data_IF_170338482407
#
_entry.id   IF_170338482407
#
_cell.length_a   1.000
_cell.length_b   1.000
_cell.length_c   1.000
_cell.angle_alpha   90.00
_cell.angle_beta   90.00
_cell.angle_gamma   90.00
#
_symmetry.space_group_name_H-M   'P 1'
#
loop_
_entity.id
_entity.type
_entity.pdbx_description
1 polymer ?
#
# COMPACT_ATOMS: atom_id res chain seq x y z
N UNK A 1 -37.35 30.09 -40.36
CA UNK A 1 -37.35 30.92 -39.52
C UNK A 1 -37.37 30.27 -37.55
N UNK A 2 -36.71 29.08 -37.21
CA UNK A 2 -35.12 29.36 -36.96
C UNK A 2 -34.43 27.81 -35.97
N UNK A 3 -33.74 27.20 -36.83
CA UNK A 3 -31.98 27.31 -36.94
C UNK A 3 -32.04 26.96 -35.23
N UNK A 4 -30.76 26.00 -35.00
CA UNK A 4 -29.90 25.28 -34.26
C UNK A 4 -30.69 25.17 -32.68
N UNK A 5 -30.67 23.95 -31.86
CA UNK A 5 -29.25 23.68 -31.46
C UNK A 5 -29.07 21.82 -31.73
N UNK A 6 -27.94 21.57 -33.26
CA UNK A 6 -27.12 20.11 -32.60
C UNK A 6 -25.62 20.61 -31.99
N UNK A 7 -26.04 20.41 -30.96
CA UNK A 7 -24.90 20.47 -29.79
C UNK A 7 -24.08 19.34 -29.98
N UNK A 8 -22.56 19.87 -30.71
CA UNK A 8 -21.77 19.21 -30.52
C UNK A 8 -21.20 18.52 -29.57
N UNK A 9 -21.34 17.23 -29.34
CA UNK A 9 -20.49 15.98 -28.66
C UNK A 9 -18.96 16.12 -29.17
N UNK A 10 -18.21 16.70 -28.80
CA UNK A 10 -17.02 16.77 -29.26
C UNK A 10 -16.60 15.83 -28.11
N UNK A 11 -16.66 14.50 -28.28
CA UNK A 11 -15.58 13.65 -27.64
C UNK A 11 -14.06 14.09 -27.76
N UNK A 12 -13.55 14.49 -26.86
CA UNK A 12 -11.85 14.59 -26.77
C UNK A 12 -11.50 13.28 -26.59
N UNK A 13 -11.01 12.74 -28.18
CA UNK A 13 -10.50 11.57 -28.22
C UNK A 13 -8.79 12.00 -28.04
N UNK A 14 -8.95 12.07 -26.20
CA UNK A 14 -7.34 11.79 -25.93
C UNK A 14 -6.64 11.05 -26.70
N UNK A 15 -5.33 11.11 -27.62
CA UNK A 15 -4.33 10.71 -27.88
C UNK A 15 -4.48 8.92 -27.19
N UNK A 16 -4.39 8.31 -27.51
CA UNK A 16 -4.11 6.65 -26.51
C UNK A 16 -2.70 6.63 -26.91
N UNK A 17 -2.06 7.50 -26.08
CA UNK A 17 -0.58 7.08 -26.11
C UNK A 17 -0.06 5.57 -25.35
N UNK A 18 0.37 4.44 -26.48
CA UNK A 18 0.55 3.32 -26.24
C UNK A 18 1.97 3.36 -25.71
N UNK A 19 2.53 2.94 -25.32
CA UNK A 19 4.05 2.03 -25.49
C UNK A 19 3.95 1.09 -25.96
N UNK A 20 5.03 0.80 -27.19
CA UNK A 20 5.08 -0.17 -27.85
C UNK A 20 6.39 -1.20 -27.56
N UNK A 21 6.21 -2.10 -27.33
CA UNK A 21 7.25 -3.54 -27.56
C UNK A 21 7.29 -4.81 -28.48
N UNK A 22 8.89 -4.81 -28.87
CA UNK A 22 8.81 -5.65 -30.27
C UNK A 22 9.60 -6.87 -29.73
N UNK A 23 9.33 -7.83 -29.93
CA UNK A 23 10.10 -9.01 -29.53
C UNK A 23 10.99 -9.52 -30.34
N UNK A 24 11.88 -10.49 -30.11
CA UNK A 24 12.80 -11.17 -31.25
C UNK A 24 12.41 -12.46 -32.27
N UNK A 25 10.81 -12.65 -31.46
CA UNK A 25 10.24 -13.29 -32.68
C UNK A 25 9.29 -12.19 -34.16
N UNK A 26 9.48 -11.54 -33.82
CA UNK A 26 8.64 -9.87 -34.69
C UNK A 26 7.65 -9.63 -34.09
N UNK A 27 6.78 -9.89 -32.95
CA UNK A 27 5.69 -10.20 -32.27
C UNK A 27 5.79 -8.58 -31.66
N UNK A 28 4.42 -7.48 -32.14
CA UNK A 28 4.41 -6.30 -32.03
C UNK A 28 3.20 -6.38 -30.44
N UNK A 29 3.74 -5.87 -29.02
CA UNK A 29 2.17 -5.28 -28.40
C UNK A 29 2.13 -3.96 -28.03
N UNK A 30 1.25 -3.53 -27.77
CA UNK A 30 1.05 -2.58 -27.67
C UNK A 30 0.38 -1.76 -26.01
N UNK A 31 0.62 -1.40 -25.32
CA UNK A 31 0.11 -1.35 -23.78
C UNK A 31 1.05 0.21 -22.96
N UNK A 32 0.73 0.06 -22.05
CA UNK A 32 1.35 0.94 -20.57
C UNK A 32 1.96 -0.26 -20.38
N UNK A 33 3.24 0.21 -20.03
CA UNK A 33 4.71 0.10 -19.69
C UNK A 33 4.46 -0.46 -17.90
N UNK A 34 4.65 -0.68 -17.14
CA UNK A 34 4.25 -0.94 -15.70
C UNK A 34 5.71 -0.90 -14.88
N UNK A 35 6.02 -2.08 -15.13
CA UNK A 35 7.79 -2.24 -14.88
C UNK A 35 8.32 -3.02 -15.12
N UNK A 36 9.95 -2.16 -15.52
CA UNK A 36 11.14 -3.62 -15.57
C UNK A 36 11.74 -3.86 -14.45
N UNK A 37 11.71 -4.93 -13.72
CA UNK A 37 12.56 -5.10 -12.42
C UNK A 37 12.85 -6.62 -12.52
N UNK A 38 13.70 -7.57 -12.04
CA UNK A 38 13.98 -8.95 -12.12
C UNK A 38 14.15 -9.56 -13.30
N UNK A 39 14.71 -8.79 -14.49
CA UNK A 39 14.28 -9.63 -15.85
C UNK A 39 12.71 -9.27 -16.45
N UNK A 40 12.05 -9.23 -15.85
CA UNK A 40 10.66 -9.15 -16.30
C UNK A 40 10.35 -8.29 -16.78
N UNK A 41 9.52 -7.71 -18.00
CA UNK A 41 8.62 -6.53 -18.44
C UNK A 41 7.28 -6.23 -17.85
N UNK A 42 6.55 -6.34 -17.10
CA UNK A 42 5.09 -5.85 -16.91
C UNK A 42 4.26 -4.75 -17.57
N UNK A 43 3.30 -4.82 -18.83
CA UNK A 43 3.26 -4.83 -19.81
C UNK A 43 1.99 -5.04 -19.43
N UNK A 44 0.93 -3.58 -19.26
CA UNK A 44 -0.45 -3.74 -19.43
C UNK A 44 -1.16 -3.07 -20.62
N UNK A 45 -1.87 -4.28 -21.51
CA UNK A 45 -2.68 -4.19 -22.63
C UNK A 45 -3.90 -3.93 -22.50
N UNK A 46 -4.63 -3.95 -23.31
CA UNK A 46 -6.05 -3.17 -23.45
C UNK A 46 -6.81 -4.62 -23.47
N UNK A 47 -6.05 -5.43 -24.25
CA UNK A 47 -6.72 -6.94 -24.47
C UNK A 47 -6.43 -7.92 -23.62
N UNK A 48 -5.40 -8.35 -23.05
CA UNK A 48 -4.64 -9.29 -22.17
C UNK A 48 -4.88 -9.10 -21.18
N UNK A 49 -4.84 -7.40 -20.57
CA UNK A 49 -4.55 -7.11 -19.07
C UNK A 49 -3.16 -7.16 -19.08
N UNK A 50 -2.29 -7.29 -18.16
CA UNK A 50 -1.13 -7.27 -17.67
C UNK A 50 -0.23 -8.53 -18.33
N UNK A 51 0.39 -8.19 -19.16
CA UNK A 51 1.37 -9.18 -19.97
C UNK A 51 2.88 -8.90 -19.36
N UNK A 52 3.55 -10.06 -18.69
CA UNK A 52 4.83 -10.23 -18.25
C UNK A 52 5.88 -10.79 -19.64
N UNK A 53 6.63 -10.33 -19.81
CA UNK A 53 7.76 -10.52 -21.10
C UNK A 53 8.82 -10.69 -20.56
N UNK A 54 9.82 -11.62 -20.83
CA UNK A 54 11.26 -11.38 -20.10
C UNK A 54 11.89 -10.66 -21.21
N UNK A 55 12.48 -10.03 -20.17
CA UNK A 55 13.47 -8.80 -20.92
C UNK A 55 14.34 -9.43 -21.74
N UNK A 56 14.92 -10.51 -21.99
CA UNK A 56 15.83 -11.12 -22.91
C UNK A 56 15.01 -11.33 -24.31
N UNK A 57 14.13 -11.44 -24.29
CA UNK A 57 13.31 -11.97 -25.33
C UNK A 57 12.48 -10.45 -26.18
N UNK A 58 12.53 -9.11 -25.65
CA UNK A 58 12.67 -8.15 -26.13
C UNK A 58 14.02 -7.45 -27.30
N UNK A 59 13.63 -7.26 -28.47
CA UNK A 59 13.95 -6.63 -29.36
C UNK A 59 14.60 -4.92 -29.09
N UNK A 60 13.30 -4.55 -28.79
CA UNK A 60 12.74 -3.02 -29.06
C UNK A 60 11.91 -2.51 -28.14
N UNK A 61 11.87 -1.27 -27.43
CA UNK A 61 11.08 -0.57 -27.08
C UNK A 61 10.96 1.17 -27.61
N UNK A 62 9.47 1.45 -27.53
CA UNK A 62 9.25 2.68 -27.54
C UNK A 62 8.02 3.19 -26.36
N UNK A 63 8.32 4.56 -25.68
CA UNK A 63 7.21 5.19 -24.56
C UNK A 63 7.33 6.76 -24.58
N UNK A 64 6.41 6.88 -25.43
CA UNK A 64 5.68 8.12 -25.31
C UNK A 64 6.01 8.83 -23.80
N UNK A 65 5.67 8.47 -23.31
CA UNK A 65 5.72 8.65 -21.53
C UNK A 65 7.19 8.62 -20.92
N UNK A 66 8.12 9.72 -20.16
CA UNK A 66 9.22 9.84 -19.73
C UNK A 66 8.60 8.75 -19.10
N UNK A 67 10.26 7.84 -18.36
CA UNK A 67 10.40 6.51 -17.61
C UNK A 67 11.17 6.63 -16.82
N UNK A 68 11.69 6.03 -15.82
CA UNK A 68 12.73 5.94 -14.90
C UNK A 68 13.55 5.10 -15.12
N UNK A 69 14.93 5.32 -15.62
CA UNK A 69 15.81 4.11 -15.92
C UNK A 69 17.08 3.68 -15.47
N UNK A 70 16.79 2.62 -14.48
CA UNK A 70 18.53 2.58 -13.99
C UNK A 70 18.72 1.57 -14.82
N UNK A 71 20.25 1.77 -15.19
CA UNK A 71 21.59 0.96 -15.74
C UNK A 71 22.37 0.24 -15.04
N UNK A 72 23.36 -0.24 -15.77
CA UNK A 72 24.08 -1.38 -15.57
C UNK A 72 25.69 -0.39 -15.23
N UNK A 73 25.68 -0.78 -13.88
CA UNK A 73 26.64 0.11 -13.22
C UNK A 73 26.50 1.94 -12.62
N UNK A 74 25.20 1.78 -12.48
CA UNK A 74 24.97 3.27 -12.15
C UNK A 74 23.80 3.15 -11.31
N UNK A 75 23.84 3.31 -9.53
CA UNK A 75 22.60 3.58 -8.79
C UNK A 75 21.46 4.50 -9.35
N UNK A 76 21.68 5.18 -9.95
CA UNK A 76 20.78 6.53 -9.74
C UNK A 76 20.02 5.81 -11.30
N UNK A 77 18.09 6.76 -11.00
CA UNK A 77 17.95 6.80 -11.90
C UNK A 77 17.38 8.31 -12.91
N UNK A 78 17.54 8.00 -13.76
CA UNK A 78 16.91 9.40 -14.84
C UNK A 78 15.50 8.92 -15.52
N UNK A 79 14.82 10.07 -15.98
CA UNK A 79 13.91 10.23 -16.10
C UNK A 79 14.13 10.06 -17.59
N UNK A 80 14.03 9.13 -18.94
CA UNK A 80 14.27 9.12 -20.35
C UNK A 80 12.65 8.91 -21.12
N UNK A 81 12.82 9.74 -21.97
CA UNK A 81 11.76 9.18 -23.11
C UNK A 81 12.60 7.86 -24.13
N UNK A 82 12.21 6.80 -23.97
CA UNK A 82 12.55 5.87 -25.07
C UNK A 82 11.76 5.72 -26.68
N UNK A 83 12.75 5.50 -27.48
CA UNK A 83 12.05 4.78 -29.05
C UNK A 83 13.00 3.73 -29.57
N UNK A 84 12.48 3.00 -29.97
CA UNK A 84 12.76 1.92 -30.62
C UNK A 84 13.77 2.50 -31.86
N UNK A 85 14.95 1.61 -31.24
CA UNK A 85 16.13 2.07 -32.49
C UNK A 85 16.55 0.69 -33.22
N UNK A 86 17.86 -0.03 -33.66
CA UNK A 86 18.19 -1.03 -34.14
C UNK A 86 17.92 -2.23 -32.74
N UNK A 87 18.27 -3.45 -33.68
CA UNK A 87 18.34 -5.10 -33.07
C UNK A 87 19.11 -4.78 -31.50
N UNK A 88 18.12 -5.12 -30.58
CA UNK A 88 19.00 -5.20 -29.27
C UNK A 88 19.12 -3.99 -28.28
N UNK A 89 18.44 -2.90 -29.01
CA UNK A 89 19.30 -1.60 -28.61
C UNK A 89 17.90 -0.36 -28.49
N UNK A 90 17.92 0.32 -27.75
CA UNK A 90 16.94 1.57 -27.38
C UNK A 90 17.53 2.91 -27.58
N UNK A 91 16.96 3.75 -28.18
CA UNK A 91 17.29 5.26 -27.92
C UNK A 91 16.42 5.92 -27.06
N UNK A 92 17.62 6.81 -25.99
CA UNK A 92 17.22 7.72 -25.17
C UNK A 92 16.82 8.97 -25.78
N UNK A 93 15.56 9.51 -25.34
CA UNK A 93 15.27 10.88 -25.52
C UNK A 93 15.58 11.71 -24.75
N UNK A 94 16.29 12.61 -24.00
CA UNK A 94 16.14 13.32 -23.12
C UNK A 94 17.49 14.28 -23.00
N UNK A 95 18.04 15.00 -22.35
CA UNK A 95 18.99 16.38 -22.57
C UNK A 95 20.44 15.73 -23.59
N UNK A 96 20.33 14.42 -23.88
CA UNK A 96 21.19 14.24 -24.98
C UNK A 96 20.43 12.89 -25.76
N UNK A 97 19.99 12.89 -27.09
CA UNK A 97 20.03 11.38 -27.80
C UNK A 97 20.83 10.34 -28.08
N UNK A 98 20.91 9.30 -27.33
CA UNK A 98 22.41 8.88 -27.55
C UNK A 98 21.40 6.79 -27.78
N UNK A 99 21.84 6.38 -28.23
CA UNK A 99 21.65 4.69 -28.19
C UNK A 99 22.52 3.97 -27.61
N UNK A 100 21.71 2.53 -26.38
CA UNK A 100 21.67 2.33 -25.82
C UNK A 100 21.94 0.78 -25.92
N UNK A 101 22.28 -0.19 -25.54
CA UNK A 101 21.57 -1.74 -25.52
C UNK A 101 21.02 -2.00 -24.27
N UNK A 102 19.83 -2.91 -24.76
CA UNK A 102 18.82 -2.91 -23.87
C UNK A 102 19.17 -3.94 -22.47
N UNK A 103 20.32 -4.49 -22.85
CA UNK A 103 20.74 -5.34 -21.27
C UNK A 103 21.54 -4.62 -20.71
N UNK A 104 21.63 -3.28 -20.58
CA UNK A 104 22.75 -1.84 -19.88
C UNK A 104 21.44 -1.72 -19.09
N UNK A 105 19.90 -1.84 -19.59
CA UNK A 105 18.57 -1.53 -18.69
C UNK A 105 18.48 -2.37 -17.21
N UNK A 106 18.36 -2.12 -16.11
CA UNK A 106 18.04 -2.90 -15.24
C UNK A 106 16.84 -2.38 -14.37
N UNK A 107 15.98 -0.99 -14.35
CA UNK A 107 15.22 -1.00 -13.92
C UNK A 107 14.63 -0.05 -15.47
N UNK A 108 12.97 -0.11 -14.95
CA UNK A 108 12.47 0.78 -16.21
C UNK A 108 10.82 1.20 -14.98
N UNK A 109 10.74 2.26 -14.62
CA UNK A 109 9.24 2.53 -14.03
C UNK A 109 8.92 3.83 -14.61
N UNK A 110 7.80 4.04 -14.81
CA UNK A 110 6.76 4.92 -15.32
C UNK A 110 7.12 5.91 -13.71
N UNK A 111 7.60 7.49 -13.36
CA UNK A 111 7.85 7.95 -12.62
C UNK A 111 6.51 8.25 -11.88
N UNK A 112 6.68 8.06 -10.69
CA UNK A 112 4.81 8.93 -10.04
C UNK A 112 4.92 9.77 -10.17
N UNK A 113 3.58 10.55 -10.86
CA UNK A 113 3.23 11.54 -11.71
C UNK A 113 3.66 13.09 -10.66
N UNK A 114 4.78 13.43 -11.43
CA UNK A 114 5.49 14.62 -9.86
C UNK A 114 4.39 15.80 -10.11
N UNK A 115 3.20 15.81 -10.84
CA UNK A 115 2.29 17.29 -10.97
C UNK A 115 1.08 17.10 -10.13
N UNK A 116 0.90 15.81 -9.51
CA UNK A 116 -0.02 15.64 -8.40
C UNK A 116 0.81 15.78 -7.00
N UNK A 117 1.24 17.21 -6.40
CA UNK A 117 2.18 16.94 -5.62
C UNK A 117 1.27 16.49 -3.98
N UNK A 118 0.97 15.39 -4.36
CA UNK A 118 -0.71 14.43 -3.41
C UNK A 118 -0.90 12.95 -3.95
N UNK A 119 0.23 12.06 -3.51
CA UNK A 119 -0.14 10.79 -2.83
C UNK A 119 -1.04 10.59 -2.30
N UNK A 120 -2.24 9.73 -3.01
CA UNK A 120 -3.17 9.34 -2.06
C UNK A 120 -3.39 7.89 -2.34
N UNK A 121 -3.29 7.10 -1.44
CA UNK A 121 -3.41 5.15 -1.85
C UNK A 121 -4.34 5.05 -0.23
N UNK A 122 -5.14 3.97 -0.27
CA UNK A 122 -5.72 3.44 0.63
C UNK A 122 -6.76 2.06 0.69
N UNK A 123 -7.13 1.07 1.18
CA UNK A 123 -8.25 0.38 1.12
C UNK A 123 -9.14 0.17 1.76
N UNK A 124 -10.63 -0.19 1.54
CA UNK A 124 -11.70 -0.58 2.05
C UNK A 124 -12.11 -1.86 1.91
N UNK A 125 -12.55 -2.53 2.74
CA UNK A 125 -12.97 -3.29 3.26
C UNK A 125 -14.21 -3.76 4.57
N UNK A 126 -15.27 -4.27 3.80
CA UNK A 126 -16.04 -4.81 3.96
C UNK A 126 -16.72 -6.45 4.05
N UNK A 127 -17.24 -6.37 5.20
CA UNK A 127 -17.46 -7.69 5.65
C UNK A 127 -18.89 -7.96 6.21
N UNK A 128 -19.77 -8.73 5.90
CA UNK A 128 -20.94 -9.52 6.18
C UNK A 128 -20.89 -11.01 6.77
N UNK A 129 -20.98 -11.23 7.81
CA UNK A 129 -21.45 -12.59 8.20
C UNK A 129 -22.90 -12.92 8.73
N UNK A 130 -23.90 -13.64 8.38
CA UNK A 130 -25.12 -13.87 8.57
C UNK A 130 -25.16 -15.90 9.07
N UNK A 131 -25.24 -16.04 10.39
CA UNK A 131 -25.60 -17.59 10.82
C UNK A 131 -27.07 -17.75 11.02
N UNK A 132 -28.27 -18.63 10.18
CA UNK A 132 -29.05 -18.53 10.49
C UNK A 132 -28.95 -20.56 11.40
N UNK A 133 -29.41 -20.72 12.48
CA UNK A 133 -29.63 -22.06 13.53
C UNK A 133 -30.05 -21.83 14.73
N UNK A 134 -29.82 -22.78 15.80
CA UNK A 134 -30.70 -22.35 17.41
C UNK A 134 -29.95 -21.14 17.76
N UNK A 135 -29.24 -20.47 17.06
CA UNK A 135 -29.27 -19.07 17.20
C UNK A 135 -28.82 -18.28 16.36
N UNK A 136 -29.52 -16.79 15.80
CA UNK A 136 -29.85 -16.33 15.09
C UNK A 136 -28.43 -15.57 15.08
N UNK A 137 -27.39 -15.36 14.36
CA UNK A 137 -25.88 -14.26 14.13
C UNK A 137 -25.96 -13.25 13.22
N UNK A 138 -25.93 -11.59 13.19
CA UNK A 138 -25.80 -11.22 11.76
C UNK A 138 -24.48 -10.40 12.52
N UNK A 139 -23.39 -10.20 11.90
CA UNK A 139 -22.18 -9.49 11.91
C UNK A 139 -21.97 -8.67 10.69
N UNK A 140 -21.57 -7.32 10.77
CA UNK A 140 -20.77 -6.71 10.05
C UNK A 140 -19.85 -5.74 10.37
N UNK A 141 -18.68 -5.68 9.59
CA UNK A 141 -17.39 -5.19 9.92
C UNK A 141 -17.03 -4.21 8.33
N UNK A 142 -16.13 -2.90 9.00
CA UNK A 142 -15.91 -2.17 7.80
C UNK A 142 -14.60 -1.67 8.66
N UNK A 143 -13.71 -1.97 7.87
CA UNK A 143 -12.52 -1.59 8.26
C UNK A 143 -11.47 -0.85 7.10
N UNK A 144 -10.87 0.32 7.27
CA UNK A 144 -10.64 1.67 6.07
C UNK A 144 -8.89 2.00 6.30
N UNK A 145 -8.33 1.92 5.69
CA UNK A 145 -7.15 2.92 5.86
C UNK A 145 -6.81 3.85 4.30
N UNK A 146 -6.38 4.94 4.87
CA UNK A 146 -5.74 6.44 3.87
C UNK A 146 -4.78 7.01 3.76
N UNK A 147 -3.94 6.83 3.02
CA UNK A 147 -2.67 7.75 3.52
C UNK A 147 -2.84 9.22 2.22
N UNK A 148 -2.27 10.00 2.81
CA UNK A 148 -2.18 11.67 2.05
C UNK A 148 -1.03 12.15 2.16
N UNK A 149 -0.15 12.15 1.20
CA UNK A 149 1.19 12.87 1.24
C UNK A 149 1.33 14.31 0.08
N UNK A 150 1.41 15.19 0.77
CA UNK A 150 1.18 16.62 0.24
C UNK A 150 2.18 17.17 0.96
N UNK A 151 3.68 18.09 -0.15
CA UNK A 151 5.17 18.64 0.29
C UNK A 151 5.64 17.72 0.66
N UNK A 152 5.75 18.24 2.19
CA UNK A 152 6.47 17.47 3.66
C UNK A 152 5.93 17.19 4.73
N UNK A 153 4.09 17.34 4.46
CA UNK A 153 3.71 16.42 5.25
C UNK A 153 2.66 15.22 4.75
N UNK A 154 2.48 14.17 5.77
CA UNK A 154 1.87 13.12 5.27
C UNK A 154 0.98 12.75 6.62
N UNK A 155 -0.34 12.62 6.07
CA UNK A 155 -1.92 12.20 6.82
C UNK A 155 -1.86 10.36 6.60
N UNK A 156 -1.93 9.81 7.70
CA UNK A 156 -2.43 8.33 7.92
C UNK A 156 -3.71 8.33 8.75
N UNK A 157 -4.79 7.98 7.88
CA UNK A 157 -5.91 7.68 8.87
C UNK A 157 -6.43 5.67 8.82
N UNK A 158 -6.45 5.58 9.84
CA UNK A 158 -7.14 4.11 9.64
C UNK A 158 -8.62 3.93 10.38
N UNK A 159 -9.18 3.32 10.52
CA UNK A 159 -10.40 2.70 10.88
C UNK A 159 -11.18 1.77 11.06
N UNK A 160 -11.89 1.23 12.09
CA UNK A 160 -12.19 -0.28 11.92
C UNK A 160 -13.84 0.16 12.86
N UNK A 161 -14.75 -0.35 12.50
CA UNK A 161 -16.13 -0.92 13.12
C UNK A 161 -16.64 -1.94 12.81
N UNK A 162 -17.07 -2.60 14.37
CA UNK A 162 -17.37 -3.55 13.94
C UNK A 162 -18.83 -4.07 14.98
N UNK A 163 -19.81 -4.83 14.67
CA UNK A 163 -20.45 -5.25 15.20
C UNK A 163 -21.26 -6.77 15.07
N UNK A 164 -21.54 -6.79 16.49
CA UNK A 164 -22.43 -8.75 15.97
C UNK A 164 -23.56 -8.47 16.87
N UNK A 165 -25.11 -9.00 16.56
CA UNK A 165 -26.10 -9.20 17.27
C UNK A 165 -26.17 -10.93 17.36
N UNK A 166 -26.45 -11.70 18.26
CA UNK A 166 -27.51 -12.90 18.67
C UNK A 166 -28.17 -12.72 19.38
N UNK A 167 -29.48 -13.61 18.30
CA UNK A 167 -30.91 -13.32 18.68
C UNK A 167 -31.15 -12.19 19.12
N UNK A 168 -31.66 -11.07 18.16
CA UNK A 168 -31.22 -9.39 17.89
C UNK A 168 -30.86 -8.77 19.11
N UNK A 169 -29.90 -9.52 20.06
CA UNK A 169 -29.09 -8.98 20.90
C UNK A 169 -27.74 -8.70 20.56
N UNK A 170 -27.13 -7.05 20.78
CA UNK A 170 -25.68 -6.50 20.53
C UNK A 170 -25.05 -7.63 21.57
N UNK A 171 -23.93 -7.99 21.14
CA UNK A 171 -22.75 -8.77 21.72
C UNK A 171 -21.73 -8.38 21.38
N UNK A 172 -21.30 -7.66 20.05
CA UNK A 172 -20.09 -6.79 19.65
C UNK A 172 -20.41 -5.34 19.00
N UNK A 173 -19.46 -4.55 19.47
CA UNK A 173 -20.02 -3.10 18.93
C UNK A 173 -18.70 -2.19 19.10
N UNK A 174 -17.70 -2.42 18.07
CA UNK A 174 -16.64 -2.06 18.86
C UNK A 174 -16.10 -0.81 17.59
N UNK A 175 -15.03 -0.14 17.82
CA UNK A 175 -14.81 1.16 17.20
C UNK A 175 -13.15 1.48 17.36
N UNK A 176 -12.24 1.50 16.56
CA UNK A 176 -11.09 2.37 16.21
C UNK A 176 -10.85 3.38 15.20
N UNK A 177 -10.38 4.40 15.69
CA UNK A 177 -9.56 5.62 14.90
C UNK A 177 -8.35 5.85 15.06
N UNK A 178 -7.61 5.32 14.35
CA UNK A 178 -6.03 6.18 14.45
C UNK A 178 -6.02 7.23 13.38
N UNK A 179 -5.11 8.49 13.92
CA UNK A 179 -4.84 9.48 13.21
C UNK A 179 -3.54 10.27 13.27
N UNK A 180 -2.53 9.93 12.14
CA UNK A 180 -1.11 9.80 12.02
C UNK A 180 -0.54 11.74 11.13
N UNK A 181 0.05 12.33 12.04
CA UNK A 181 0.37 13.59 11.16
C UNK A 181 2.11 13.21 10.98
N UNK A 182 2.33 12.92 10.03
CA UNK A 182 4.02 12.86 9.96
C UNK A 182 4.31 14.43 9.02
N UNK A 183 5.38 14.86 9.48
CA UNK A 183 6.51 15.95 8.96
C UNK A 183 7.72 15.88 8.69
N UNK A 184 8.24 15.56 7.07
CA UNK A 184 9.33 15.11 6.89
C UNK A 184 10.21 16.67 6.51
N UNK A 185 11.81 15.92 7.72
CA UNK A 185 12.86 17.20 8.00
C UNK A 185 13.43 16.90 6.30
N UNK A 186 13.51 16.00 6.01
CA UNK A 186 14.32 15.50 4.95
C UNK A 186 13.75 14.43 3.98
N UNK A 187 13.92 13.75 2.56
CA UNK A 187 13.31 12.64 2.05
C UNK A 187 13.22 11.16 2.97
N UNK A 188 14.00 11.75 4.01
CA UNK A 188 14.09 10.38 4.79
C UNK A 188 13.61 9.80 6.09
N UNK A 189 14.23 11.33 6.74
CA UNK A 189 13.69 12.00 8.05
C UNK A 189 12.52 12.39 8.32
N UNK A 190 11.89 12.11 9.62
CA UNK A 190 10.23 12.73 9.71
C UNK A 190 10.28 12.72 11.07
N UNK A 191 9.33 13.37 11.79
CA UNK A 191 8.60 13.51 13.08
C UNK A 191 7.31 13.05 13.02
N UNK A 192 6.31 11.92 13.89
CA UNK A 192 5.15 11.96 13.96
C UNK A 192 4.33 12.03 15.16
N UNK A 193 2.97 12.80 15.06
CA UNK A 193 2.30 12.84 15.75
C UNK A 193 1.11 11.92 15.67
N UNK A 194 0.48 11.46 16.70
CA UNK A 194 -0.64 10.30 16.31
C UNK A 194 -1.81 10.28 17.75
N UNK A 195 -2.81 10.14 17.01
CA UNK A 195 -3.86 9.90 18.18
C UNK A 195 -4.79 8.36 17.49
N UNK A 196 -4.76 7.83 18.57
CA UNK A 196 -5.58 6.76 18.70
C UNK A 196 -6.36 6.67 19.79
N UNK A 197 -7.72 6.16 19.23
CA UNK A 197 -8.74 5.97 20.23
C UNK A 197 -9.51 4.65 19.48
N UNK A 198 -10.09 3.99 20.82
CA UNK A 198 -10.82 2.52 20.89
C UNK A 198 -11.88 2.75 21.56
N UNK A 199 -12.86 1.96 21.06
CA UNK A 199 -14.04 1.70 22.46
C UNK A 199 -14.76 0.26 21.99
N UNK A 200 -15.00 -0.47 22.85
CA UNK A 200 -15.36 -1.85 23.19
C UNK A 200 -16.15 -2.17 23.99
N UNK A 201 -17.54 -1.91 23.60
CA UNK A 201 -18.94 -1.80 24.63
C UNK A 201 -18.80 -3.17 25.51
N UNK A 202 -18.45 -4.23 25.28
CA UNK A 202 -18.19 -5.70 25.85
C UNK A 202 -17.03 -6.43 26.66
N UNK A 203 -16.07 -5.15 26.10
CA UNK A 203 -14.45 -5.77 26.95
C UNK A 203 -14.49 -4.96 28.13
N UNK A 204 -13.65 -5.36 29.10
CA UNK A 204 -13.20 -4.84 30.74
C UNK A 204 -12.98 -3.44 30.13
N UNK A 205 -12.01 -3.30 29.71
CA UNK A 205 -11.68 -1.97 29.06
C UNK A 205 -12.63 -1.64 28.04
N UNK A 206 -13.34 -0.45 28.30
CA UNK A 206 -14.55 0.16 27.57
C UNK A 206 -13.84 1.35 26.68
N UNK A 207 -12.83 1.84 26.84
CA UNK A 207 -12.32 2.88 26.18
C UNK A 207 -10.66 2.83 26.26
N UNK A 208 -10.02 3.19 25.26
CA UNK A 208 -8.52 3.18 25.03
C UNK A 208 -8.64 4.25 24.28
N UNK A 209 -7.20 5.32 24.72
CA UNK A 209 -6.63 6.23 24.55
C UNK A 209 -5.33 6.65 24.13
N UNK A 210 -4.81 6.43 22.97
CA UNK A 210 -3.33 6.42 23.06
C UNK A 210 -3.33 7.84 22.57
N UNK A 211 -2.08 8.79 22.81
CA UNK A 211 -1.49 10.25 22.45
C UNK A 211 0.33 9.58 22.51
N UNK A 212 0.40 10.40 20.77
CA UNK A 212 2.31 9.77 21.04
C UNK A 212 2.72 10.31 20.31
N UNK A 213 4.04 10.62 19.92
CA UNK A 213 5.22 11.69 18.96
C UNK A 213 6.39 10.86 18.95
N UNK A 214 6.97 10.81 18.10
CA UNK A 214 8.52 10.70 18.02
C UNK A 214 9.09 10.67 16.80
N UNK A 215 10.63 10.31 16.08
CA UNK A 215 11.35 10.10 14.90
C UNK A 215 10.86 8.77 14.14
N UNK A 216 10.95 9.13 12.93
CA UNK A 216 10.37 8.02 11.83
C UNK A 216 11.38 8.13 11.02
N UNK A 217 12.18 7.03 10.02
CA UNK A 217 12.59 7.20 9.45
C UNK A 217 12.52 6.02 8.22
N UNK A 218 12.37 7.17 7.08
CA UNK A 218 11.55 6.19 5.74
C UNK A 218 13.67 5.67 4.75
N UNK A 219 13.43 4.26 4.88
CA UNK A 219 14.73 3.76 3.88
C UNK A 219 14.24 4.14 2.39
N UNK A 220 13.15 4.05 2.24
CA UNK A 220 12.88 4.08 0.49
C UNK A 220 11.65 3.89 0.86
N UNK A 221 10.82 5.11 -0.01
CA UNK A 221 9.36 5.19 -0.86
C UNK A 221 9.37 5.19 -2.56
N UNK A 222 9.06 4.30 -3.34
CA UNK A 222 9.24 4.15 -4.68
C UNK A 222 8.21 3.29 -5.46
N UNK A 223 8.20 2.88 -6.15
CA UNK A 223 6.87 2.86 -7.50
C UNK A 223 7.36 1.31 -6.81
N UNK A 224 8.49 0.57 -6.19
CA UNK A 224 8.21 -0.76 -6.24
C UNK A 224 7.84 -0.79 -4.56
N UNK A 225 7.47 -0.02 -3.36
CA UNK A 225 7.01 -0.03 -2.01
C UNK A 225 7.61 0.91 -1.50
N UNK A 226 7.65 0.57 -0.20
CA UNK A 226 8.52 1.26 0.89
C UNK A 226 8.65 0.57 2.16
N UNK A 227 9.29 1.43 2.84
CA UNK A 227 9.65 0.86 4.14
C UNK A 227 10.12 1.91 5.15
N UNK A 228 9.58 1.94 6.35
CA UNK A 228 9.57 3.02 7.13
C UNK A 228 9.91 2.40 8.34
N UNK A 229 10.11 2.90 8.96
CA UNK A 229 10.37 2.69 10.89
C UNK A 229 9.81 3.78 11.85
N UNK A 230 9.33 3.65 12.87
CA UNK A 230 8.60 4.92 13.78
C UNK A 230 9.03 4.33 14.61
N UNK A 231 9.75 5.23 15.86
CA UNK A 231 9.72 4.94 17.39
C UNK A 231 8.46 6.23 17.88
N UNK A 232 7.80 6.26 19.19
CA UNK A 232 6.95 6.92 19.36
C UNK A 232 7.22 7.05 20.89
N UNK A 233 6.77 7.58 21.83
CA UNK A 233 6.76 7.77 23.36
C UNK A 233 5.26 8.65 23.39
N UNK A 234 4.08 7.55 23.78
CA UNK A 234 2.99 7.82 24.01
C UNK A 234 2.71 8.09 25.39
N UNK A 235 1.22 8.38 25.68
CA UNK A 235 0.70 8.30 26.82
C UNK A 235 -1.01 7.48 26.71
N UNK A 236 -0.90 6.48 26.81
CA UNK A 236 -1.86 5.88 27.36
C UNK A 236 -2.93 6.02 28.70
N UNK A 237 -4.35 6.38 28.15
CA UNK A 237 -5.22 5.82 29.20
C UNK A 237 -5.98 5.01 28.87
N UNK A 238 -6.87 4.03 29.66
CA UNK A 238 -7.82 3.30 29.57
C UNK A 238 -9.03 3.43 30.67
N UNK A 239 -9.70 3.56 29.95
CA UNK A 239 -10.90 3.67 31.00
C UNK A 239 -11.63 1.93 31.33
N UNK A 240 -12.10 2.01 31.97
CA UNK A 240 -12.80 0.63 32.04
C UNK A 240 -14.05 0.42 33.35
N UNK A 241 -14.53 -0.62 33.60
CA UNK A 241 -15.96 -0.42 34.61
C UNK A 241 -15.41 -0.85 36.19
N UNK A 242 -13.88 -1.04 36.08
CA UNK A 242 -12.96 -1.74 37.37
C UNK A 242 -12.47 -0.36 37.73
N UNK A 243 -11.45 0.10 37.13
CA UNK A 243 -10.38 1.56 37.75
C UNK A 243 -9.87 2.06 35.96
N UNK A 244 -9.97 3.17 36.12
CA UNK A 244 -8.99 3.90 34.79
C UNK A 244 -7.44 3.81 35.53
N UNK A 245 -6.71 3.19 34.29
CA UNK A 245 -5.21 3.65 34.11
C UNK A 245 -5.05 4.42 33.25
N UNK A 246 -3.87 5.01 33.54
CA UNK A 246 -3.03 5.84 32.78
C UNK A 246 -1.38 5.85 32.96
N UNK A 247 -0.24 5.33 31.81
CA UNK A 247 0.95 5.28 31.38
C UNK A 247 1.00 5.70 30.42
N UNK A 248 2.52 5.74 30.80
CA UNK A 248 3.05 5.70 29.29
C UNK A 248 3.92 4.68 28.47
N UNK A 249 3.92 4.70 27.54
CA UNK A 249 4.60 3.50 26.79
C UNK A 249 5.91 4.26 25.60
N UNK A 250 6.57 3.33 25.20
CA UNK A 250 7.70 3.80 24.09
C UNK A 250 7.24 2.17 23.13
N UNK A 251 6.91 2.95 21.85
CA UNK A 251 6.24 1.54 20.83
C UNK A 251 7.87 1.96 19.78
N UNK A 252 7.58 1.07 18.56
CA UNK A 252 8.65 1.04 17.70
C UNK A 252 7.47 0.12 16.68
N UNK A 253 7.03 1.38 15.18
CA UNK A 253 6.22 0.57 14.18
C UNK A 253 7.33 0.13 13.20
N UNK A 254 6.54 -0.72 12.61
CA UNK A 254 7.69 -1.10 11.00
C UNK A 254 5.96 -0.75 10.16
N UNK A 255 6.02 -0.65 9.19
CA UNK A 255 5.41 -0.65 8.01
C UNK A 255 6.35 -0.59 6.62
N UNK A 256 5.94 -1.81 6.14
CA UNK A 256 6.85 -2.57 4.90
C UNK A 256 5.62 -2.68 4.09
N UNK A 257 6.15 -2.48 2.78
CA UNK A 257 5.44 -3.17 1.69
C UNK A 257 6.29 -3.13 0.29
N UNK A 258 6.59 -4.60 -0.76
CA UNK A 258 7.12 -4.75 -1.59
C UNK A 258 6.37 -5.21 -2.87
N UNK A 259 6.44 -4.74 -3.83
CA UNK A 259 6.01 -5.52 -5.16
C UNK A 259 7.49 -6.09 -5.91
N UNK A 260 7.30 -7.87 -5.94
CA UNK A 260 8.12 -8.87 -6.42
C UNK A 260 7.78 -9.19 -7.72
N UNK A 261 8.32 -9.69 -8.53
CA UNK A 261 7.93 -10.52 -9.80
C UNK A 261 7.08 -9.54 -10.72
N UNK A 262 7.76 -8.78 -11.03
CA UNK A 262 6.68 -8.04 -12.08
C UNK A 262 5.67 -7.28 -11.76
N UNK A 263 5.19 -6.89 -10.29
CA UNK A 263 4.29 -6.78 -9.78
C UNK A 263 2.82 -7.67 -9.41
N UNK A 264 3.76 -8.99 -9.61
CA UNK A 264 2.55 -10.03 -9.32
C UNK A 264 2.43 -10.58 -8.26
N UNK A 265 3.66 -10.49 -7.16
CA UNK A 265 3.87 -10.91 -5.98
C UNK A 265 3.56 -9.28 -5.15
N UNK A 266 2.50 -9.41 -4.30
CA UNK A 266 3.08 -8.25 -2.58
C UNK A 266 3.34 -8.46 -1.60
N UNK A 267 4.32 -8.25 -0.59
CA UNK A 267 4.47 -8.68 0.65
C UNK A 267 4.00 -7.33 0.97
N UNK A 268 3.21 -7.59 2.33
CA UNK A 268 3.31 -6.60 2.95
C UNK A 268 3.90 -7.13 4.08
N UNK A 269 3.96 -6.38 5.31
CA UNK A 269 4.60 -6.38 6.84
C UNK A 269 4.01 -4.87 7.77
N UNK A 270 2.96 -4.79 8.42
CA UNK A 270 2.84 -4.27 9.47
C UNK A 270 3.06 -4.61 10.60
N UNK A 271 3.86 -3.70 12.00
CA UNK A 271 4.05 -4.24 13.59
C UNK A 271 4.16 -3.27 14.07
N UNK A 272 3.14 -2.90 15.28
CA UNK A 272 3.55 -2.30 16.48
C UNK A 272 4.04 -3.44 17.68
N UNK A 273 5.23 -2.64 18.37
CA UNK A 273 5.53 -3.37 19.90
C UNK A 273 5.12 -1.69 20.46
N UNK A 274 4.48 -2.14 21.42
CA UNK A 274 4.50 -0.86 22.37
C UNK A 274 5.50 -1.93 24.32
N UNK A 275 5.97 -0.88 24.49
CA UNK A 275 6.53 -1.37 25.85
C UNK A 275 5.97 -0.20 27.11
N UNK A 276 4.85 -0.57 27.55
CA UNK A 276 4.66 -0.16 28.84
C UNK A 276 5.27 0.28 29.92
N UNK A 277 5.57 1.72 30.68
CA UNK A 277 5.98 1.90 31.82
C UNK A 277 5.65 1.40 32.99
N UNK A 278 5.11 0.70 32.89
CA UNK A 278 4.26 -0.43 34.14
C UNK A 278 4.44 -1.47 34.20
N UNK A 279 4.50 -2.02 35.76
CA UNK A 279 4.66 -3.46 36.06
C UNK A 279 4.20 -4.72 35.55
N UNK A 280 2.76 -4.54 35.30
CA UNK A 280 1.82 -5.43 35.19
C UNK A 280 1.88 -6.19 33.43
N UNK A 281 2.47 -5.30 32.69
CA UNK A 281 3.01 -5.25 31.34
C UNK A 281 4.45 -5.61 30.90
N UNK A 282 4.59 -6.36 30.34
CA UNK A 282 5.96 -6.43 29.65
C UNK A 282 5.97 -5.53 28.21
N UNK A 283 5.09 -6.45 27.35
CA UNK A 283 5.01 -5.76 25.85
C UNK A 283 3.66 -5.71 25.14
N UNK A 284 3.43 -5.25 24.42
CA UNK A 284 2.02 -5.39 23.65
C UNK A 284 2.85 -5.28 22.17
N UNK A 285 1.96 -6.48 21.25
CA UNK A 285 2.63 -6.27 19.84
C UNK A 285 1.45 -6.97 19.42
N UNK A 286 1.34 -6.11 18.20
CA UNK A 286 0.46 -5.88 17.07
C UNK A 286 0.81 -6.28 15.82
N UNK A 287 0.65 -7.43 15.19
CA UNK A 287 1.32 -7.47 13.57
C UNK A 287 0.73 -8.08 12.83
N UNK A 288 0.77 -7.82 11.15
CA UNK A 288 -0.47 -8.64 10.51
C UNK A 288 1.16 -8.52 9.19
N UNK A 289 1.15 -9.82 8.29
CA UNK A 289 2.03 -9.90 7.57
C UNK A 289 1.29 -10.84 6.15
N UNK A 290 1.13 -10.22 5.16
CA UNK A 290 0.51 -10.27 4.27
C UNK A 290 1.11 -10.70 2.70
N UNK A 291 0.65 -11.61 2.17
CA UNK A 291 1.01 -11.95 0.85
C UNK A 291 0.01 -11.75 -0.06
N UNK A 292 -0.18 -10.89 -1.12
CA UNK A 292 -0.55 -10.74 -2.78
C UNK A 292 -0.29 -11.25 -3.59
N UNK A 293 -1.18 -12.40 -4.31
CA UNK A 293 -0.74 -12.71 -5.54
C UNK A 293 -1.94 -11.89 -6.57
N UNK A 294 -1.55 -11.49 -7.48
CA UNK A 294 -2.23 -10.73 -8.60
C UNK A 294 -2.43 -12.17 -9.54
N UNK A 295 -4.28 -11.99 -9.46
CA UNK A 295 -4.25 -13.40 -10.43
C UNK A 295 -5.04 -13.04 -11.95
N UNK A 296 -5.38 -11.56 -11.72
CA UNK A 296 -5.81 -10.87 -13.14
C UNK A 296 -5.96 -9.07 -12.53
N UNK A 297 -6.39 -8.28 -13.97
CA UNK A 297 -6.68 -6.72 -13.43
C UNK A 297 -7.25 -6.59 -12.14
N UNK A 298 -8.50 -7.30 -11.13
CA UNK A 298 -9.64 -6.79 -10.67
C UNK A 298 -9.15 -7.90 -9.48
N UNK A 299 -9.18 -9.63 -9.53
CA UNK A 299 -9.05 -9.92 -9.14
C UNK A 299 -7.06 -10.66 -7.83
N UNK A 300 -7.07 -10.54 -6.74
CA UNK A 300 -5.90 -10.91 -6.34
C UNK A 300 -5.97 -11.75 -5.16
N UNK A 301 -5.33 -12.59 -5.30
CA UNK A 301 -5.27 -13.88 -3.86
C UNK A 301 -4.72 -13.48 -3.02
N UNK A 302 -4.95 -13.37 -1.56
CA UNK A 302 -4.61 -12.30 -0.25
C UNK A 302 -4.36 -13.85 0.69
N UNK A 303 -3.12 -14.02 1.05
CA UNK A 303 -2.79 -14.54 2.45
C UNK A 303 -2.28 -13.56 3.49
N UNK A 304 -3.09 -13.94 4.86
CA UNK A 304 -3.01 -12.76 6.15
C UNK A 304 -2.52 -13.32 7.12
N UNK A 305 -1.66 -12.84 7.79
CA UNK A 305 -1.52 -13.85 8.96
C UNK A 305 -1.08 -12.52 10.14
N UNK A 306 -1.84 -12.54 10.94
CA UNK A 306 -1.68 -11.50 11.95
C UNK A 306 -1.49 -12.53 13.53
N UNK A 307 -1.17 -11.38 14.10
CA UNK A 307 -0.54 -11.97 15.59
C UNK A 307 -0.48 -10.87 16.59
N UNK A 308 -1.27 -11.21 17.64
CA UNK A 308 -1.73 -9.99 18.40
C UNK A 308 -1.06 -10.47 19.91
N UNK A 309 -0.45 -10.23 20.46
CA UNK A 309 0.43 -10.53 21.96
C UNK A 309 0.25 -10.06 22.93
N UNK A 310 0.12 -9.88 23.74
CA UNK A 310 0.16 -9.07 25.74
C UNK A 310 0.97 -10.20 25.87
N UNK A 311 2.16 -9.87 26.28
CA UNK A 311 3.38 -10.10 27.31
C UNK A 311 3.43 -9.73 29.29
N UNK A 312 2.75 -10.28 29.89
CA UNK A 312 3.06 -10.16 31.38
C UNK A 312 3.99 -10.99 32.52
N UNK A 313 4.11 -10.30 33.37
CA UNK A 313 5.43 -11.12 34.32
C UNK A 313 4.42 -12.58 34.15
N UNK A 314 5.06 -13.56 33.92
CA UNK A 314 4.67 -15.10 33.63
C UNK A 314 3.87 -15.54 33.03
N UNK A 315 3.28 -14.63 32.05
CA UNK A 315 2.20 -14.96 31.76
C UNK A 315 2.33 -14.28 29.70
N UNK A 316 1.50 -15.33 28.98
CA UNK A 316 1.29 -14.86 27.63
C UNK A 316 0.75 -15.18 26.57
N UNK A 317 -0.60 -13.86 26.54
CA UNK A 317 -1.83 -14.26 25.68
C UNK A 317 -0.94 -13.77 23.82
N UNK A 318 -1.47 -14.72 23.37
CA UNK A 318 -1.41 -14.53 22.27
C UNK A 318 -2.97 -15.14 20.91
N UNK A 319 -3.34 -14.02 20.15
CA UNK A 319 -4.68 -14.40 19.54
C UNK A 319 -3.89 -14.22 18.03
N UNK A 320 -4.35 -15.26 16.76
CA UNK A 320 -3.35 -15.68 15.88
C UNK A 320 -4.41 -15.73 15.00
N UNK A 321 -4.46 -14.61 13.82
CA UNK A 321 -5.24 -15.14 12.58
C UNK A 321 -4.66 -15.39 11.35
N UNK A 322 -5.27 -16.26 10.45
CA UNK A 322 -5.18 -17.10 9.40
C UNK A 322 -5.94 -16.48 8.38
N UNK A 323 -6.13 -15.78 7.76
CA UNK A 323 -7.06 -15.16 6.20
C UNK A 323 -6.82 -15.54 5.34
N UNK A 324 -7.39 -16.39 4.67
CA UNK A 324 -7.06 -16.59 3.19
C UNK A 324 -8.32 -15.86 1.95
N UNK A 325 -8.03 -14.74 1.51
CA UNK A 325 -9.10 -14.08 0.99
C UNK A 325 -8.45 -13.98 -0.55
N UNK A 326 -9.50 -12.97 -1.57
CA UNK A 326 -9.84 -12.92 -2.74
C UNK A 326 -10.63 -11.17 -2.61
N UNK A 327 -9.62 -10.01 -2.88
CA UNK A 327 -10.16 -8.84 -2.68
C UNK A 327 -9.57 -7.91 -3.88
N UNK A 328 -10.27 -7.05 -3.72
CA UNK A 328 -9.93 -5.40 -4.88
C UNK A 328 -9.39 -4.28 -4.30
N UNK A 329 -8.52 -3.92 -4.49
CA UNK A 329 -7.67 -2.77 -3.81
C UNK A 329 -7.46 -1.19 -5.02
N UNK A 330 -7.58 0.38 -4.52
CA UNK A 330 -7.12 1.09 -5.45
C UNK A 330 -5.60 1.79 -5.38
#
# INVERSE_FOLDING_TARGET
MRVLIALFLFTLVAPLWADTVWLDNGDRLSGEIILLDGGKLALKTKYAGQVLIDWKDIDTLSSDKPLLVRRSGFDNERSERLSAAGSGMVRVQGEREYTLPLAQIKRLVPPRPLLEDRLWEGNLDAKLDMKRNQNDVDEWKLKGNTRVEHGRWRHVLSGELERETKNDRKVEDNWELEYDLDRFFTEHWFWRAGVEQAEDEFETVDRQRIVGTGPGYRFWDDELGRFDLIGQFNRVRLESDVADLAFNTTSLELDYKRLLWGTRLEFYANAQLQIPHIEEIDYVLDSEFGLRYRLNQWARLSLLYELDQLRAPGQTVSDRHYLIGIGVGW
#
